data_IF_165901453323
#
_entry.id   IF_165901453323
#
_cell.length_a   1.000
_cell.length_b   1.000
_cell.length_c   1.000
_cell.angle_alpha   90.00
_cell.angle_beta   90.00
_cell.angle_gamma   90.00
#
_symmetry.space_group_name_H-M   'P 1'
#
loop_
_entity.id
_entity.type
_entity.pdbx_description
1 polymer ?
#
# COMPACT_ATOMS: atom_id res chain seq x y z
N UNK A 1 36.21 47.62 -53.79
CA UNK A 1 36.00 45.90 -54.19
C UNK A 1 35.33 45.05 -53.05
N UNK A 2 33.95 44.73 -52.98
CA UNK A 2 33.45 43.63 -52.12
C UNK A 2 34.01 42.32 -52.21
N UNK A 3 34.02 41.60 -51.52
CA UNK A 3 32.71 40.38 -51.32
C UNK A 3 32.61 40.25 -49.50
N UNK A 4 31.77 40.42 -49.70
CA UNK A 4 31.16 39.28 -48.01
C UNK A 4 31.39 38.17 -48.21
N UNK A 5 30.96 37.30 -47.16
CA UNK A 5 29.96 36.00 -46.99
C UNK A 5 29.50 35.82 -45.61
N UNK A 6 27.99 35.58 -46.33
CA UNK A 6 27.04 34.93 -45.80
C UNK A 6 27.09 34.39 -44.10
N UNK A 7 26.19 34.74 -43.60
CA UNK A 7 25.24 34.29 -42.42
C UNK A 7 25.11 32.42 -42.26
N UNK A 8 25.52 32.38 -41.12
CA UNK A 8 25.36 30.78 -40.86
C UNK A 8 24.37 30.79 -39.81
N UNK A 9 23.15 30.00 -40.02
CA UNK A 9 22.05 29.36 -39.09
C UNK A 9 22.68 29.03 -37.85
N UNK A 10 22.19 29.54 -36.46
CA UNK A 10 21.70 28.91 -34.99
C UNK A 10 20.87 27.94 -35.33
N UNK A 11 21.68 26.58 -35.49
CA UNK A 11 20.92 25.75 -34.86
C UNK A 11 20.65 25.89 -33.51
N UNK A 12 19.46 26.12 -32.76
CA UNK A 12 18.90 25.92 -31.75
C UNK A 12 18.50 24.03 -31.67
N UNK A 13 19.21 23.51 -31.15
CA UNK A 13 18.89 22.17 -30.88
C UNK A 13 17.71 22.21 -29.79
N UNK A 14 16.42 22.39 -29.51
CA UNK A 14 15.20 22.12 -28.61
C UNK A 14 15.42 20.89 -28.13
N UNK A 15 15.96 20.47 -27.45
CA UNK A 15 16.12 18.67 -27.14
C UNK A 15 14.61 18.45 -26.18
N UNK A 16 13.49 18.81 -27.06
CA UNK A 16 12.38 18.44 -26.08
C UNK A 16 11.88 16.86 -25.60
N UNK A 17 12.72 16.75 -24.27
CA UNK A 17 13.02 15.76 -23.19
C UNK A 17 11.35 15.31 -23.01
N UNK A 18 10.63 15.37 -23.75
CA UNK A 18 9.39 14.74 -23.15
C UNK A 18 9.48 13.22 -22.52
N UNK A 19 10.07 13.66 -21.58
CA UNK A 19 10.37 12.04 -20.23
C UNK A 19 8.87 11.74 -20.28
N UNK A 20 8.53 10.71 -20.47
CA UNK A 20 7.66 9.48 -20.22
C UNK A 20 7.80 9.53 -18.37
N UNK A 21 6.60 9.81 -18.01
CA UNK A 21 6.12 9.65 -16.27
C UNK A 21 6.06 8.43 -16.19
N UNK A 22 6.13 7.52 -16.75
CA UNK A 22 5.33 5.97 -16.33
C UNK A 22 6.57 5.08 -16.48
N UNK A 23 8.13 5.06 -16.55
CA UNK A 23 8.91 4.35 -16.54
C UNK A 23 9.79 4.50 -14.76
N UNK A 24 9.66 5.56 -14.09
CA UNK A 24 10.04 6.32 -13.03
C UNK A 24 9.76 5.47 -11.73
N UNK A 25 8.45 4.87 -12.20
CA UNK A 25 7.24 4.14 -10.77
C UNK A 25 7.65 2.90 -10.43
N UNK A 26 8.28 1.80 -11.97
CA UNK A 26 8.35 0.92 -11.71
C UNK A 26 9.33 0.20 -10.94
N UNK A 27 10.84 0.63 -11.01
CA UNK A 27 12.09 1.18 -10.35
C UNK A 27 12.31 1.45 -8.60
N UNK A 28 11.19 2.38 -8.48
CA UNK A 28 11.61 2.85 -7.00
C UNK A 28 11.47 2.01 -5.96
N UNK A 29 12.07 1.82 -4.84
CA UNK A 29 12.19 1.02 -3.55
C UNK A 29 11.16 1.65 -3.02
N UNK A 30 10.32 0.95 -2.49
CA UNK A 30 9.18 0.95 -1.02
C UNK A 30 9.82 2.66 -0.14
N UNK A 31 11.08 2.34 0.39
CA UNK A 31 11.43 3.52 0.79
C UNK A 31 11.88 4.37 0.38
N UNK A 32 12.61 4.39 -0.99
CA UNK A 32 12.89 5.60 -1.92
C UNK A 32 11.01 6.52 -2.00
N UNK A 33 10.66 5.29 -2.35
CA UNK A 33 8.84 6.37 -2.53
C UNK A 33 8.55 6.81 -1.56
N UNK A 34 8.35 5.94 -0.37
CA UNK A 34 8.09 6.96 0.97
C UNK A 34 8.44 7.72 1.33
N UNK A 35 9.94 8.52 0.83
CA UNK A 35 10.82 9.40 1.31
C UNK A 35 10.02 10.92 0.14
N UNK A 36 9.70 10.27 -0.59
CA UNK A 36 9.42 10.98 -2.13
C UNK A 36 8.09 11.46 -1.20
N UNK A 37 6.87 10.58 -1.01
CA UNK A 37 5.87 11.15 -0.66
C UNK A 37 5.33 11.80 0.88
N UNK A 38 6.86 11.88 1.55
CA UNK A 38 7.20 12.80 2.82
C UNK A 38 7.41 14.02 2.67
N UNK A 39 8.31 14.06 1.53
CA UNK A 39 9.02 15.09 0.98
C UNK A 39 7.50 16.09 0.63
N UNK A 40 6.74 15.42 -0.28
CA UNK A 40 5.75 15.74 -0.68
C UNK A 40 4.78 15.98 -0.08
N UNK A 41 4.84 16.19 1.00
CA UNK A 41 3.70 16.42 2.54
C UNK A 41 2.72 15.69 2.30
N UNK A 42 2.53 14.50 1.48
CA UNK A 42 1.30 13.42 1.09
C UNK A 42 1.32 12.29 2.28
N UNK A 43 -0.54 12.23 2.80
CA UNK A 43 -0.57 11.07 3.86
C UNK A 43 -0.33 9.84 3.03
N UNK A 44 0.29 8.90 4.01
CA UNK A 44 0.45 7.57 3.32
C UNK A 44 0.21 6.49 4.20
N UNK A 45 -0.34 5.58 4.27
CA UNK A 45 -0.37 4.20 5.21
C UNK A 45 1.01 3.53 4.57
N UNK A 46 1.80 2.95 5.85
CA UNK A 46 3.22 2.28 5.66
C UNK A 46 2.66 0.78 6.34
N UNK A 47 2.97 -0.23 6.00
CA UNK A 47 2.98 -1.43 6.45
C UNK A 47 3.63 -2.26 6.38
N UNK A 48 4.01 -2.96 7.87
CA UNK A 48 5.55 -3.28 7.89
C UNK A 48 5.32 -4.18 8.94
N UNK A 49 6.12 -5.67 9.17
CA UNK A 49 6.27 -6.59 10.13
C UNK A 49 6.65 -6.65 11.30
N UNK A 50 5.74 -6.66 12.62
CA UNK A 50 6.59 -6.48 13.84
C UNK A 50 7.45 -8.18 14.18
N UNK A 51 8.38 -7.92 15.41
CA UNK A 51 8.32 -8.94 15.70
C UNK A 51 7.21 -9.62 16.60
N UNK A 52 6.10 -9.44 16.92
CA UNK A 52 5.07 -9.77 17.63
C UNK A 52 4.51 -10.75 17.15
N UNK A 53 3.63 -11.69 17.82
CA UNK A 53 2.55 -12.58 17.36
C UNK A 53 1.01 -12.81 17.91
N UNK A 54 0.12 -13.00 17.47
CA UNK A 54 -0.93 -13.64 18.00
C UNK A 54 -1.13 -14.74 18.74
N UNK A 55 -1.14 -14.74 19.91
CA UNK A 55 -1.52 -16.41 20.75
C UNK A 55 -3.12 -16.13 20.76
N UNK A 56 -3.58 -17.71 20.29
CA UNK A 56 -2.53 -19.06 20.39
C UNK A 56 -2.07 -19.60 18.73
N UNK A 57 -2.96 -18.36 18.05
CA UNK A 57 -2.57 -18.99 16.79
C UNK A 57 -1.18 -18.92 15.74
N UNK A 58 0.25 -17.71 16.05
CA UNK A 58 1.45 -17.70 16.31
C UNK A 58 0.97 -16.59 14.73
N UNK A 59 0.15 -15.96 14.21
CA UNK A 59 0.37 -15.19 13.21
C UNK A 59 0.73 -13.87 13.31
N UNK A 60 1.98 -13.92 12.53
CA UNK A 60 2.61 -12.35 13.19
C UNK A 60 1.86 -11.11 13.04
N UNK A 61 2.23 -9.93 14.03
CA UNK A 61 1.86 -8.87 13.91
C UNK A 61 2.17 -7.71 13.37
N UNK A 62 1.36 -7.39 11.99
CA UNK A 62 2.23 -5.94 11.30
C UNK A 62 1.37 -4.64 11.79
N UNK A 63 2.27 -3.86 11.94
CA UNK A 63 2.02 -2.20 12.12
C UNK A 63 1.36 -1.86 10.61
N UNK A 64 0.00 -1.22 10.56
CA UNK A 64 -0.32 -0.63 9.53
C UNK A 64 -0.27 1.21 10.42
N UNK A 65 0.49 1.67 9.94
CA UNK A 65 0.77 3.08 10.38
C UNK A 65 0.29 4.11 8.83
N UNK A 66 -0.20 4.87 9.55
CA UNK A 66 -0.76 6.23 9.22
C UNK A 66 -0.60 7.46 9.38
N UNK A 67 0.71 7.70 8.32
CA UNK A 67 1.40 9.25 8.29
C UNK A 67 0.54 10.03 7.32
N UNK A 68 -0.01 10.97 8.34
CA UNK A 68 -0.26 12.74 8.01
C UNK A 68 0.51 13.80 8.19
N UNK A 69 0.90 14.14 7.32
CA UNK A 69 1.98 15.82 7.97
C UNK A 69 1.39 16.55 8.64
N UNK A 70 2.44 16.77 9.28
CA UNK A 70 2.24 17.75 10.62
C UNK A 70 1.55 16.77 12.00
N UNK A 71 1.24 15.99 12.05
CA UNK A 71 0.25 14.83 13.11
C UNK A 71 1.23 13.56 13.36
N UNK A 72 1.26 13.47 14.71
CA UNK A 72 1.73 12.43 15.25
C UNK A 72 1.15 10.71 14.33
N UNK A 73 1.99 10.16 13.63
CA UNK A 73 1.92 8.81 12.86
C UNK A 73 0.55 7.73 14.21
N UNK A 74 -0.18 7.04 13.61
CA UNK A 74 -1.54 6.46 14.08
C UNK A 74 -0.83 5.10 13.60
N UNK A 75 -0.68 4.05 14.71
CA UNK A 75 -0.37 2.83 14.30
C UNK A 75 -1.92 1.52 14.84
N UNK A 76 -1.97 0.76 13.36
CA UNK A 76 -2.94 -0.29 13.87
C UNK A 76 -2.74 -1.45 13.66
N UNK A 77 -2.59 -1.94 14.79
CA UNK A 77 -2.34 -3.30 14.35
C UNK A 77 -2.70 -4.42 13.26
N UNK A 78 -2.19 -5.13 12.48
CA UNK A 78 -3.28 -5.72 11.46
C UNK A 78 -1.92 -7.41 11.04
N UNK A 79 -2.94 -8.54 10.30
CA UNK A 79 -2.36 -9.09 10.45
C UNK A 79 -2.63 -9.15 8.23
N UNK A 80 -1.34 -10.32 7.98
CA UNK A 80 -1.48 -10.41 6.66
C UNK A 80 -0.93 -11.50 6.24
N UNK A 81 -1.53 -12.43 5.45
CA UNK A 81 -1.56 -13.83 5.18
C UNK A 81 -1.82 -14.58 6.13
N UNK A 82 -1.69 -15.76 6.42
CA UNK A 82 -1.92 -16.80 7.34
C UNK A 82 -0.58 -17.47 7.94
N UNK A 83 -0.54 -17.70 8.91
CA UNK A 83 0.44 -17.95 9.88
C UNK A 83 1.10 -19.27 9.50
N UNK A 84 0.94 -20.43 8.86
CA UNK A 84 1.62 -21.17 7.73
C UNK A 84 1.61 -21.13 6.64
N UNK A 85 1.47 -19.19 5.99
CA UNK A 85 1.77 -19.48 4.95
C UNK A 85 2.95 -18.40 4.43
N UNK A 86 3.72 -17.54 5.75
CA UNK A 86 4.47 -16.67 5.99
C UNK A 86 5.70 -16.24 5.07
N UNK A 87 5.88 -17.73 4.30
CA UNK A 87 6.96 -17.70 3.62
C UNK A 87 7.25 -18.25 2.32
N UNK A 88 5.33 -18.37 1.93
CA UNK A 88 4.86 -18.72 0.56
C UNK A 88 5.13 -17.74 -0.63
N UNK A 89 5.13 -18.03 -1.81
CA UNK A 89 5.56 -17.06 -2.52
C UNK A 89 4.49 -15.81 -2.64
N UNK A 90 4.63 -14.69 -2.62
CA UNK A 90 3.94 -13.55 -2.29
C UNK A 90 3.23 -12.87 -3.40
N UNK A 91 3.90 -13.35 -4.50
CA UNK A 91 3.54 -12.57 -5.44
C UNK A 91 2.51 -13.63 -6.56
N UNK A 92 2.33 -15.21 -6.00
CA UNK A 92 1.14 -15.71 -6.59
C UNK A 92 -0.03 -15.47 -6.01
N UNK A 93 -1.16 -15.48 -6.74
CA UNK A 93 -2.01 -15.27 -6.69
C UNK A 93 -2.51 -16.61 -5.84
N UNK A 94 -3.96 -16.31 -4.83
CA UNK A 94 -4.05 -17.69 -3.78
C UNK A 94 -3.36 -17.91 -3.09
N UNK A 95 -2.11 -17.58 -2.86
CA UNK A 95 -0.37 -18.03 -2.04
C UNK A 95 -0.85 -18.14 -0.39
N UNK A 96 -1.69 -17.10 0.17
CA UNK A 96 -2.51 -16.88 1.38
C UNK A 96 -1.00 -16.72 1.63
N UNK A 97 0.29 -15.97 1.44
CA UNK A 97 0.96 -15.42 1.72
C UNK A 97 0.88 -13.98 2.08
N UNK A 98 1.26 -12.84 2.73
CA UNK A 98 1.55 -11.83 3.31
C UNK A 98 2.01 -11.15 1.90
N UNK A 99 1.24 -9.71 1.98
CA UNK A 99 1.45 -8.72 0.76
C UNK A 99 2.86 -8.66 0.31
N UNK A 100 3.37 -9.29 -1.43
CA UNK A 100 4.34 -8.07 -1.47
C UNK A 100 4.60 -7.07 -0.87
N UNK A 101 6.36 -7.02 -0.95
CA UNK A 101 7.37 -5.41 -0.61
C UNK A 101 6.51 -5.12 -2.02
N UNK A 102 6.40 -3.79 -2.05
CA UNK A 102 5.98 -2.37 -3.24
C UNK A 102 5.03 -1.36 -2.71
N UNK A 103 4.18 -0.70 -3.64
CA UNK A 103 3.72 0.36 -3.44
C UNK A 103 2.12 -0.06 -4.32
N UNK A 104 0.79 0.64 -3.53
CA UNK A 104 -0.39 0.44 -3.89
C UNK A 104 -1.08 1.18 -3.63
N UNK A 105 -2.16 1.78 -4.73
CA UNK A 105 -2.95 3.06 -4.26
C UNK A 105 -4.20 2.35 -3.27
N UNK A 106 -4.91 3.41 -2.99
CA UNK A 106 -5.94 2.85 -2.50
C UNK A 106 -7.50 3.15 -3.27
N UNK A 107 -8.45 2.65 -3.15
CA UNK A 107 -9.60 2.51 -3.43
C UNK A 107 -10.34 3.75 -2.48
N UNK A 108 -11.99 3.84 -3.26
CA UNK A 108 -12.61 4.02 -2.14
C UNK A 108 -12.59 3.71 -1.10
N UNK A 109 -13.42 4.49 0.30
CA UNK A 109 -13.62 3.40 1.56
C UNK A 109 -15.37 3.31 1.60
N UNK A 110 -15.36 1.73 1.37
CA UNK A 110 -16.62 1.44 0.88
C UNK A 110 -17.20 0.34 2.38
N UNK A 111 -18.47 1.01 2.28
CA UNK A 111 -19.33 0.48 3.71
C UNK A 111 -19.84 -0.93 2.97
N UNK A 112 -19.54 -2.12 3.88
CA UNK A 112 -20.04 -3.61 3.67
C UNK A 112 -21.59 -3.77 4.51
N UNK A 113 -22.42 -3.92 3.89
CA UNK A 113 -23.83 -4.24 4.16
C UNK A 113 -23.67 -5.55 5.09
N UNK A 114 -24.32 -5.43 6.50
CA UNK A 114 -23.84 -6.58 7.81
C UNK A 114 -24.09 -7.85 7.32
N UNK A 115 -23.17 -8.49 7.91
CA UNK A 115 -23.48 -10.33 8.08
C UNK A 115 -23.17 -10.42 6.41
N UNK A 116 -23.06 -9.90 5.02
CA UNK A 116 -22.63 -10.15 3.71
C UNK A 116 -21.67 -10.77 3.56
N UNK A 117 -20.41 -10.49 4.62
CA UNK A 117 -18.90 -11.38 4.05
C UNK A 117 -18.30 -11.04 5.62
N UNK A 118 -18.48 -12.78 6.31
CA UNK A 118 -18.38 -12.76 7.55
C UNK A 118 -17.02 -12.15 7.96
N UNK A 119 -15.96 -12.36 6.96
CA UNK A 119 -14.33 -12.21 7.18
C UNK A 119 -13.55 -10.61 7.08
N UNK A 120 -14.80 -10.40 6.90
CA UNK A 120 -13.93 -8.18 5.94
C UNK A 120 -14.81 -7.49 7.14
N UNK A 121 -15.92 -7.97 8.13
CA UNK A 121 -16.31 -6.60 8.94
C UNK A 121 -17.19 -5.78 7.99
N UNK A 122 -17.27 -4.41 8.47
CA UNK A 122 -17.74 -3.51 8.33
C UNK A 122 -17.84 -2.84 7.49
N UNK A 123 -16.48 -2.63 6.85
CA UNK A 123 -15.76 -1.84 5.74
C UNK A 123 -14.81 -2.70 4.55
N UNK A 124 -14.58 -2.03 4.08
CA UNK A 124 -13.41 -2.96 2.37
C UNK A 124 -12.95 -1.13 1.88
N UNK A 125 -11.52 -1.36 1.44
CA UNK A 125 -10.81 -0.39 1.20
C UNK A 125 -10.16 -1.34 0.66
N UNK A 126 -10.24 -0.98 -1.09
CA UNK A 126 -9.59 -1.86 -2.08
C UNK A 126 -8.01 -1.17 -2.20
N UNK A 127 -6.73 -1.79 -2.79
CA UNK A 127 -5.24 -1.72 -2.63
C UNK A 127 -5.22 -2.51 -3.56
N UNK A 128 -4.42 -1.57 -5.04
CA UNK A 128 -4.37 -2.47 -6.52
C UNK A 128 -2.46 -1.84 -6.18
N UNK A 129 -1.69 -3.27 -6.37
CA UNK A 129 -0.43 -2.99 -6.22
C UNK A 129 -0.25 -2.20 -8.10
N UNK A 130 0.76 -1.21 -7.65
CA UNK A 130 1.50 -0.43 -8.96
C UNK A 130 2.51 -1.25 -9.76
N UNK A 131 3.13 -2.22 -9.69
CA UNK A 131 4.29 -2.93 -9.91
C UNK A 131 3.71 -4.42 -10.56
N UNK A 132 4.78 -5.27 -11.57
CA UNK A 132 3.97 -6.32 -12.07
C UNK A 132 4.36 -7.52 -10.51
N UNK A 133 3.17 -8.05 -10.68
CA UNK A 133 2.79 -9.02 -9.48
C UNK A 133 1.62 -10.01 -9.95
N UNK A 134 1.38 -11.40 -9.31
CA UNK A 134 -0.02 -12.19 -9.72
C UNK A 134 -1.25 -11.54 -8.98
N UNK A 135 -0.72 -11.05 -7.90
CA UNK A 135 -1.95 -10.96 -6.70
C UNK A 135 -2.89 -10.08 -7.14
N UNK A 136 -4.19 -10.07 -7.24
CA UNK A 136 -5.09 -9.76 -7.20
C UNK A 136 -6.31 -9.04 -6.10
N UNK A 137 -7.42 -8.63 -6.14
CA UNK A 137 -8.08 -8.58 -5.33
C UNK A 137 -8.08 -8.48 -3.99
N UNK A 138 -7.19 -7.40 -3.65
CA UNK A 138 -6.42 -6.91 -2.56
C UNK A 138 -7.51 -5.46 -1.80
N UNK A 139 -7.02 -5.86 -0.29
CA UNK A 139 -7.91 -4.66 0.07
C UNK A 139 -7.78 -4.25 2.03
N UNK A 140 -7.93 -3.98 2.94
CA UNK A 140 -7.78 -3.29 3.69
C UNK A 140 -9.20 -3.70 4.89
N UNK A 141 -9.42 -4.89 5.53
CA UNK A 141 -10.90 -4.78 5.96
C UNK A 141 -10.05 -5.50 7.74
N UNK A 142 -11.33 -4.90 8.37
CA UNK A 142 -11.27 -6.30 9.38
C UNK A 142 -10.53 -7.71 9.43
N UNK A 143 -10.04 -8.33 10.18
CA UNK A 143 -9.89 -9.71 10.49
C UNK A 143 -10.70 -10.28 12.02
N UNK A 144 -11.83 -10.76 11.67
CA UNK A 144 -12.86 -11.01 13.09
C UNK A 144 -12.60 -12.07 13.71
N UNK A 145 -11.52 -12.79 12.97
CA UNK A 145 -11.12 -14.30 13.22
C UNK A 145 -9.64 -14.17 13.71
N UNK A 146 -9.13 -12.75 13.91
CA UNK A 146 -7.86 -12.70 14.79
C UNK A 146 -7.44 -13.53 15.47
N UNK A 147 -6.61 -14.28 15.68
CA UNK A 147 -6.49 -14.85 17.59
C UNK A 147 -7.32 -16.47 17.57
N UNK A 148 -8.42 -16.84 16.80
CA UNK A 148 -9.34 -17.07 17.44
C UNK A 148 -9.27 -18.36 17.13
N UNK A 149 -9.10 -18.74 15.86
CA UNK A 149 -8.85 -20.35 15.08
C UNK A 149 -8.15 -20.19 14.00
N UNK A 150 -8.05 -21.57 13.36
CA UNK A 150 -7.60 -21.39 11.91
C UNK A 150 -8.02 -20.45 10.90
N UNK A 151 -9.04 -19.90 11.06
CA UNK A 151 -9.16 -18.81 9.98
C UNK A 151 -8.61 -17.20 10.74
N UNK A 152 -8.12 -17.41 11.50
CA UNK A 152 -7.27 -16.24 11.98
C UNK A 152 -6.53 -16.20 11.20
N UNK A 153 -5.76 -14.63 10.54
CA UNK A 153 -4.81 -13.83 9.64
C UNK A 153 -5.99 -13.81 8.38
N UNK A 154 -5.44 -13.30 7.51
CA UNK A 154 -6.14 -13.26 6.03
C UNK A 154 -5.39 -14.13 4.70
N UNK A 155 -6.34 -14.23 3.61
CA UNK A 155 -5.92 -14.93 2.20
C UNK A 155 -4.52 -13.91 1.75
N UNK A 156 -4.13 -12.54 2.19
CA UNK A 156 -3.10 -12.05 1.57
C UNK A 156 -3.47 -10.52 1.60
N UNK A 157 -4.26 -10.10 2.40
CA UNK A 157 -5.00 -8.95 2.40
C UNK A 157 -4.05 -7.85 3.66
N UNK A 158 -4.81 -6.90 4.33
CA UNK A 158 -4.89 -6.41 5.11
C UNK A 158 -5.65 -6.09 6.53
N UNK A 159 -5.53 -7.04 7.33
CA UNK A 159 -6.89 -7.67 8.09
C UNK A 159 -6.66 -6.65 9.72
N UNK A 160 -7.17 -5.38 9.79
CA UNK A 160 -7.38 -5.18 11.33
C UNK A 160 -7.85 -6.34 12.06
N UNK A 161 -6.99 -6.38 13.28
CA UNK A 161 -7.60 -6.93 14.19
C UNK A 161 -8.75 -6.72 15.38
N UNK A 162 -8.86 -5.22 15.29
CA UNK A 162 -9.91 -4.08 16.01
C UNK A 162 -10.74 -3.90 15.07
N UNK A 163 -11.96 -4.20 15.37
CA UNK A 163 -13.51 -3.34 14.88
C UNK A 163 -13.17 -1.58 14.54
N UNK A 164 -12.89 -1.34 15.71
CA UNK A 164 -12.58 0.21 16.22
C UNK A 164 -11.53 0.56 15.42
N UNK A 165 -10.16 0.22 15.15
CA UNK A 165 -9.17 0.60 14.59
C UNK A 165 -9.42 1.05 13.13
N UNK A 166 -10.22 -0.22 12.20
CA UNK A 166 -10.97 0.15 11.23
C UNK A 166 -11.98 1.33 10.80
N UNK A 167 -12.74 1.48 11.85
CA UNK A 167 -13.75 3.17 11.47
C UNK A 167 -12.88 3.93 12.05
N UNK A 168 -11.94 3.68 12.95
CA UNK A 168 -10.91 5.16 12.55
C UNK A 168 -10.48 5.45 11.82
N UNK A 169 -9.50 4.32 11.33
CA UNK A 169 -8.48 4.29 9.94
C UNK A 169 -9.33 5.33 8.79
N UNK A 170 -10.38 4.33 8.70
CA UNK A 170 -11.21 4.69 7.58
C UNK A 170 -11.84 6.14 7.50
N UNK A 171 -12.39 6.62 8.70
CA UNK A 171 -12.39 7.87 8.92
C UNK A 171 -11.16 8.96 8.30
N UNK A 172 -9.96 8.67 9.10
CA UNK A 172 -9.30 9.44 8.70
C UNK A 172 -8.54 9.20 6.85
N UNK A 173 -8.67 8.24 6.26
CA UNK A 173 -8.16 8.23 5.20
C UNK A 173 -8.74 8.82 4.51
N UNK A 174 -10.79 9.36 4.75
CA UNK A 174 -11.56 9.77 3.96
C UNK A 174 -11.49 11.44 4.21
N UNK A 175 -10.74 11.65 5.78
CA UNK A 175 -10.36 13.16 6.03
C UNK A 175 -9.07 13.70 5.41
N UNK A 176 -8.01 12.56 5.23
CA UNK A 176 -6.74 13.15 4.77
C UNK A 176 -6.68 13.07 3.33
N UNK A 177 -8.01 12.25 2.68
CA UNK A 177 -7.22 11.91 1.28
C UNK A 177 -6.55 10.94 0.82
N UNK A 178 -6.05 10.07 2.32
CA UNK A 178 -4.46 8.92 2.01
C UNK A 178 -5.09 8.26 0.44
N UNK A 179 -4.48 8.40 -0.45
CA UNK A 179 -4.33 7.13 -1.88
C UNK A 179 -3.29 6.30 -1.56
N UNK A 180 -2.20 6.11 -0.75
CA UNK A 180 -0.83 5.93 -1.21
C UNK A 180 -0.84 4.44 0.02
N UNK A 181 -0.72 3.61 -0.26
CA UNK A 181 -0.22 2.41 0.99
C UNK A 181 1.65 2.05 0.38
N UNK A 182 2.48 1.86 1.49
CA UNK A 182 3.64 1.08 1.44
C UNK A 182 3.68 -0.03 2.04
N UNK A 183 4.26 -0.88 1.67
CA UNK A 183 4.33 -2.20 1.98
C UNK A 183 6.44 -2.66 1.97
N UNK A 184 6.49 -2.10 3.70
CA UNK A 184 7.77 -2.17 3.76
C UNK A 184 8.31 -3.73 4.52
N UNK A 185 9.56 -4.41 4.63
CA UNK A 185 9.31 -5.77 5.21
C UNK A 185 9.65 -5.60 6.84
#
# INVERSE_FOLDING_TARGET
>A
MLPMPLSRLTTALLLTAGLSSGVAKADTSPEQWLALLQERQESVLVLERTDRSLQPTGDPIWDLRLEIPGQPPRHYPALSGRANRQLANRDQMGSRAPLPRGHYTLGAVEPLAAGAYPELGPIWISIEPTFPTGRRVLGIHQDPSAGLNGNSGTLGCIGLIHRKDLLELSTLIQRSGTRQLVVRH
#
